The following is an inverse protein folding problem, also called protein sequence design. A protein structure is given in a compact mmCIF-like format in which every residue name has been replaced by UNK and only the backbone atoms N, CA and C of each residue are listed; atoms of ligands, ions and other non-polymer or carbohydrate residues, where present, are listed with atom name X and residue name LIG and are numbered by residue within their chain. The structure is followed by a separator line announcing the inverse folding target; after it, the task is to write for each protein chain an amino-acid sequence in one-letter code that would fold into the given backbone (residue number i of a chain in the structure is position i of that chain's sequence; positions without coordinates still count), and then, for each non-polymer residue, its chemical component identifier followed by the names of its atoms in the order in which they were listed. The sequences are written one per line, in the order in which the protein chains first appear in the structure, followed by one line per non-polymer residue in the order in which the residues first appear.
data_IF_624491855250
#
_entry.id   IF_624491855250
#
_cell.length_a   1.000
_cell.length_b   1.000
_cell.length_c   1.000
_cell.angle_alpha   90.00
_cell.angle_beta   90.00
_cell.angle_gamma   90.00
#
_symmetry.space_group_name_H-M   'P 1'
#
loop_
_entity.id
_entity.type
_entity.pdbx_description
1 polymer ?
#
# COMPACT_ATOMS: atom_id res chain seq x y z
N UNK A 1 -29.94 22.30 1.73
CA UNK A 1 -28.39 22.39 1.65
C UNK A 1 -27.94 21.14 2.14
N UNK A 2 -27.14 20.87 1.17
CA UNK A 2 -26.14 19.48 0.84
C UNK A 2 -25.21 20.16 1.70
N UNK A 3 -24.50 19.65 2.79
CA UNK A 3 -23.27 19.90 3.48
C UNK A 3 -22.37 18.96 2.34
N UNK A 4 -21.43 19.25 1.87
CA UNK A 4 -20.18 18.48 1.66
C UNK A 4 -19.26 18.12 2.70
N UNK A 5 -19.10 17.49 2.89
CA UNK A 5 -18.50 16.33 3.75
C UNK A 5 -17.74 16.13 3.04
N UNK A 6 -16.44 16.50 2.63
CA UNK A 6 -15.46 17.27 3.51
C UNK A 6 -14.10 16.03 3.20
N UNK A 7 -13.94 15.54 2.02
CA UNK A 7 -12.71 14.68 1.93
C UNK A 7 -11.64 15.13 2.76
N UNK A 8 -11.10 14.71 3.59
CA UNK A 8 -9.98 14.61 4.60
C UNK A 8 -8.91 14.09 3.77
N UNK A 9 -7.42 14.80 3.80
CA UNK A 9 -6.12 14.28 3.30
C UNK A 9 -6.11 13.13 3.79
N UNK A 10 -6.28 11.71 3.46
CA UNK A 10 -5.56 10.91 3.82
C UNK A 10 -3.79 11.02 3.71
N UNK A 11 -3.49 11.18 4.81
CA UNK A 11 -1.92 11.72 4.74
C UNK A 11 -1.34 10.54 3.62
N UNK A 12 -0.72 11.17 2.47
CA UNK A 12 -0.36 11.20 1.45
C UNK A 12 0.59 9.43 1.26
N UNK A 13 -0.35 8.28 1.33
CA UNK A 13 -0.16 7.20 0.94
C UNK A 13 0.74 6.67 -0.34
N UNK A 14 1.97 6.44 -0.13
CA UNK A 14 2.42 6.21 -1.79
C UNK A 14 3.23 4.64 -1.92
N UNK A 15 2.58 4.31 -2.84
CA UNK A 15 2.68 2.80 -3.10
C UNK A 15 4.15 2.73 -3.40
N UNK A 16 4.58 3.46 -4.43
CA UNK A 16 6.03 3.66 -4.61
C UNK A 16 7.14 3.54 -3.78
N UNK A 17 6.54 4.31 -2.69
CA UNK A 17 7.39 4.95 -1.72
C UNK A 17 7.33 3.32 -0.50
N UNK A 18 6.00 2.74 -0.58
CA UNK A 18 6.05 1.63 0.36
C UNK A 18 6.93 0.40 -0.58
N UNK A 19 7.15 -0.12 -1.42
CA UNK A 19 8.01 -0.94 -1.93
C UNK A 19 9.50 -0.52 -2.32
N UNK A 20 9.92 0.66 -2.32
CA UNK A 20 11.12 0.83 -1.70
C UNK A 20 11.76 0.63 -0.22
N UNK A 21 10.54 0.84 0.61
CA UNK A 21 10.96 0.45 2.00
C UNK A 21 10.88 -0.95 1.96
N UNK A 22 10.21 -1.69 1.47
CA UNK A 22 10.26 -3.37 1.50
C UNK A 22 11.53 -3.44 0.67
N UNK A 23 11.68 -3.18 -0.47
CA UNK A 23 13.13 -3.07 -1.14
C UNK A 23 14.49 -3.00 0.05
N UNK A 24 14.24 -2.26 0.71
CA UNK A 24 15.54 -1.96 1.63
C UNK A 24 15.11 -2.85 2.50
N UNK A 25 14.52 -3.07 3.40
CA UNK A 25 14.32 -4.08 4.34
C UNK A 25 14.79 -5.42 4.12
N UNK A 26 14.29 -5.60 2.63
CA UNK A 26 15.10 -7.07 2.15
C UNK A 26 16.24 -6.78 2.35
N UNK A 27 17.46 -5.94 1.53
CA UNK A 27 17.96 -5.80 1.58
C UNK A 27 19.35 -5.63 3.10
N UNK A 28 18.36 -5.44 4.00
CA UNK A 28 19.21 -5.51 5.31
C UNK A 28 19.46 -6.88 5.95
N UNK A 29 18.29 -7.44 5.54
CA UNK A 29 17.80 -8.87 6.47
C UNK A 29 19.35 -9.98 5.15
N UNK A 30 19.39 -9.60 3.96
CA UNK A 30 20.28 -10.64 2.99
C UNK A 30 21.97 -10.27 3.03
N UNK A 31 22.06 -8.96 3.84
CA UNK A 31 23.42 -8.61 4.48
C UNK A 31 23.78 -9.61 5.49
N UNK A 32 22.79 -10.03 6.37
CA UNK A 32 23.14 -10.51 7.28
C UNK A 32 23.71 -9.97 8.58
N UNK A 33 24.11 -8.86 8.66
CA UNK A 33 24.66 -7.87 9.94
C UNK A 33 23.36 -7.68 11.06
N UNK A 34 22.40 -8.47 10.76
CA UNK A 34 21.15 -8.10 11.89
C UNK A 34 21.07 -9.16 13.07
N UNK A 35 21.31 -8.51 14.25
CA UNK A 35 21.01 -10.11 14.95
C UNK A 35 19.75 -11.05 14.72
N UNK A 36 19.06 -11.98 15.30
CA UNK A 36 17.69 -12.28 15.36
C UNK A 36 16.66 -11.51 15.37
N UNK A 37 16.99 -10.43 16.48
CA UNK A 37 15.52 -9.71 17.11
C UNK A 37 15.34 -8.72 16.10
N UNK A 38 16.21 -8.02 15.41
CA UNK A 38 16.60 -7.05 14.68
C UNK A 38 15.69 -7.51 13.55
N UNK A 39 16.09 -8.83 12.85
CA UNK A 39 15.64 -9.48 11.90
C UNK A 39 14.17 -10.00 11.70
N UNK A 40 13.24 -10.24 12.86
CA UNK A 40 12.23 -10.03 13.43
C UNK A 40 11.51 -8.49 13.26
N UNK A 41 12.06 -7.50 13.66
CA UNK A 41 11.30 -6.26 13.69
C UNK A 41 11.38 -6.01 12.51
N UNK A 42 12.55 -5.86 11.31
CA UNK A 42 12.22 -5.61 10.80
C UNK A 42 11.34 -6.57 9.12
N UNK A 43 11.50 -8.24 9.67
CA UNK A 43 10.54 -8.30 9.05
C UNK A 43 8.99 -8.34 8.99
N UNK A 44 8.37 -7.79 10.31
CA UNK A 44 7.20 -7.16 10.94
C UNK A 44 7.31 -6.32 10.06
N UNK A 45 8.07 -5.48 10.17
CA UNK A 45 7.37 -3.63 9.61
C UNK A 45 7.42 -4.22 7.51
N UNK A 46 7.83 -5.32 7.43
CA UNK A 46 7.81 -5.73 5.56
C UNK A 46 6.23 -5.98 5.90
N UNK A 47 6.37 -6.69 6.06
CA UNK A 47 4.43 -7.33 6.41
C UNK A 47 3.55 -6.42 6.89
N UNK A 48 3.45 -5.31 7.62
CA UNK A 48 2.82 -4.36 7.76
C UNK A 48 2.33 -3.54 6.53
N UNK A 49 4.05 -3.02 5.95
CA UNK A 49 4.24 -2.16 4.77
C UNK A 49 3.36 -2.86 3.33
N UNK A 50 4.02 -4.03 3.57
CA UNK A 50 3.26 -5.29 2.36
C UNK A 50 1.17 -5.26 2.26
N UNK A 51 0.58 -5.22 3.92
CA UNK A 51 -0.83 -5.06 3.82
C UNK A 51 -1.00 -3.92 3.70
N UNK A 52 -0.42 -2.71 4.10
CA UNK A 52 -0.47 -1.41 3.08
C UNK A 52 -0.82 -1.33 1.55
N UNK A 53 0.16 -2.15 0.88
CA UNK A 53 0.20 -2.51 -0.33
C UNK A 53 -0.86 -2.57 -1.03
N UNK A 54 -0.98 -4.11 -0.60
CA UNK A 54 -2.73 -4.88 -1.02
C UNK A 54 -3.95 -4.36 -0.92
N UNK A 55 -3.90 -3.23 0.38
CA UNK A 55 -5.13 -2.75 0.77
C UNK A 55 -5.23 -1.54 -0.37
N UNK A 56 -4.15 -1.04 -0.78
CA UNK A 56 -4.10 0.08 -1.52
C UNK A 56 -4.67 -0.41 -3.15
N UNK A 57 -4.09 -1.62 -3.85
CA UNK A 57 -4.01 -2.02 -5.06
C UNK A 57 -5.46 -3.08 -5.50
N UNK A 58 -5.82 -3.17 -3.75
CA UNK A 58 -7.60 -3.61 -3.69
C UNK A 58 -8.79 -2.55 -4.46
N UNK A 59 -8.42 -1.97 -3.43
CA UNK A 59 -8.81 0.13 -4.18
C UNK A 59 -8.71 0.18 -5.33
N UNK A 60 -7.64 -0.01 -5.75
CA UNK A 60 -7.56 0.88 -6.46
C UNK A 60 -7.90 0.42 -8.06
N UNK A 61 -8.25 -1.47 -8.00
CA UNK A 61 -8.95 -2.48 -8.80
C UNK A 61 -10.28 -2.56 -8.39
N UNK A 62 -10.99 -2.36 -7.60
CA UNK A 62 -12.40 -2.17 -7.88
C UNK A 62 -12.84 -0.60 -8.48
N UNK A 63 -11.86 0.47 -8.42
CA UNK A 63 -12.20 1.77 -9.03
C UNK A 63 -12.20 1.62 -10.51
N UNK A 64 -11.21 0.58 -10.47
CA UNK A 64 -10.59 0.51 -11.98
C UNK A 64 -12.39 -0.31 -12.85
N UNK A 65 -13.00 -1.56 -11.91
CA UNK A 65 -14.10 -2.43 -12.34
C UNK A 65 -15.64 -1.48 -12.32
N UNK A 66 -15.63 -0.60 -11.64
CA UNK A 66 -16.72 0.32 -11.84
C UNK A 66 -16.25 1.28 -12.86
N UNK A 67 -14.91 1.47 -13.33
CA UNK A 67 -15.09 2.46 -14.62
C UNK A 67 -15.61 1.53 -15.50
N UNK A 68 -15.17 0.58 -15.74
CA UNK A 68 -14.75 -0.59 -16.89
C UNK A 68 -16.43 -0.80 -16.93
N UNK A 69 -17.27 -1.21 -15.92
CA UNK A 69 -18.88 -1.51 -15.94
C UNK A 69 -19.65 0.09 -16.26
N UNK A 70 -19.05 1.36 -15.70
CA UNK A 70 -19.91 2.46 -16.53
C UNK A 70 -19.53 2.38 -17.96
N UNK A 71 -18.75 2.43 -18.47
CA UNK A 71 -17.93 2.48 -19.50
C UNK A 71 -19.62 1.52 -20.93
N UNK A 72 -19.45 0.40 -19.80
CA UNK A 72 -20.47 -0.86 -20.82
C UNK A 72 -21.68 -0.45 -20.82
N UNK A 73 -22.24 0.37 -19.74
CA UNK A 73 -23.48 0.92 -19.84
C UNK A 73 -24.18 1.92 -20.45
N UNK A 74 -22.96 2.90 -20.80
CA UNK A 74 -23.02 3.64 -22.38
C UNK A 74 -23.04 3.23 -23.70
N UNK A 75 -22.84 1.56 -23.93
CA UNK A 75 -22.82 1.70 -24.87
C UNK A 75 -24.33 0.63 -25.25
#
# INVERSE_FOLDING_TARGET
MVKSKGDSPQKDFRYEEKVAEVEGIISRIEAGELDLEDVFQEFAAAVKSLQECETFLQQRQEQVDLLIESLGDEL
#
